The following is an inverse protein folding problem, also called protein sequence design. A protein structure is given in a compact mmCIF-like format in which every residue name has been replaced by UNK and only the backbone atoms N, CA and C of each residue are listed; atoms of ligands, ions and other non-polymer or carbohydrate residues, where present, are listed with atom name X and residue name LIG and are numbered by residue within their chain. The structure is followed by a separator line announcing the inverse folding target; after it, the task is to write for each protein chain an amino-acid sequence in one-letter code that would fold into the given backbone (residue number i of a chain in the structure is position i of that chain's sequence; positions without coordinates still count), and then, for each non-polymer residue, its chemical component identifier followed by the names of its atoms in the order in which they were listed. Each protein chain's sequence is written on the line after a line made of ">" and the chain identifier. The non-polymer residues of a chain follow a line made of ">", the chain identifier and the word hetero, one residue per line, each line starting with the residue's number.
data_IF_354193977509
#
_entry.id   IF_354193977509
#
_cell.length_a   1.000
_cell.length_b   1.000
_cell.length_c   1.000
_cell.angle_alpha   90.00
_cell.angle_beta   90.00
_cell.angle_gamma   90.00
#
_symmetry.space_group_name_H-M   'P 1'
#
loop_
_entity.id
_entity.type
_entity.pdbx_description
1 polymer ?
#
# COMPACT_ATOMS: atom_id res chain seq x y z
N UNK A 1 16.74 -35.11 30.44
CA UNK A 1 15.19 -35.30 30.38
C UNK A 1 15.62 -34.05 29.12
N UNK A 2 15.26 -34.35 28.04
CA UNK A 2 14.84 -33.20 26.37
C UNK A 2 14.12 -32.24 27.25
N UNK A 3 14.72 -31.16 27.79
CA UNK A 3 13.51 -29.59 27.37
C UNK A 3 13.44 -28.74 26.10
N UNK A 4 12.28 -29.18 25.70
CA UNK A 4 11.86 -27.86 24.59
C UNK A 4 11.18 -27.20 24.74
N UNK A 5 11.42 -25.92 24.85
CA UNK A 5 11.38 -24.43 24.84
C UNK A 5 9.91 -24.28 23.89
N UNK A 6 9.09 -23.91 24.55
CA UNK A 6 7.90 -23.75 23.76
C UNK A 6 8.05 -22.34 23.24
N UNK A 7 8.21 -22.43 21.83
CA UNK A 7 8.26 -21.07 20.78
C UNK A 7 6.83 -20.57 21.24
N UNK A 8 6.20 -20.04 22.07
CA UNK A 8 5.33 -18.80 21.61
C UNK A 8 5.79 -17.61 21.91
N UNK A 9 6.33 -16.73 20.84
CA UNK A 9 6.64 -15.66 20.59
C UNK A 9 5.37 -14.47 21.16
N UNK A 10 5.71 -13.82 21.79
CA UNK A 10 5.04 -12.75 22.44
C UNK A 10 3.94 -12.18 21.58
N UNK A 11 2.95 -11.57 21.95
CA UNK A 11 1.71 -10.64 21.85
C UNK A 11 2.57 -9.49 21.02
N UNK A 12 3.68 -8.87 21.70
CA UNK A 12 4.17 -7.61 21.18
C UNK A 12 5.37 -8.06 19.62
N UNK A 13 6.01 -8.87 20.02
CA UNK A 13 6.75 -9.57 19.07
C UNK A 13 5.96 -9.54 17.78
N UNK A 14 4.60 -10.34 17.91
CA UNK A 14 3.64 -10.52 16.51
C UNK A 14 3.07 -9.42 16.08
N UNK A 15 2.90 -8.07 16.72
CA UNK A 15 2.35 -6.55 15.89
C UNK A 15 3.22 -5.89 15.83
N UNK A 16 4.52 -6.48 16.07
CA UNK A 16 5.48 -5.69 15.90
C UNK A 16 6.00 -6.31 14.03
N UNK A 17 5.81 -7.33 14.35
CA UNK A 17 5.69 -8.50 12.54
C UNK A 17 4.69 -7.88 12.05
N UNK A 18 3.92 -7.97 12.12
CA UNK A 18 2.44 -7.08 11.63
C UNK A 18 2.59 -5.58 11.09
N UNK A 19 3.52 -4.81 11.92
CA UNK A 19 3.24 -3.66 11.64
C UNK A 19 4.81 -3.58 10.41
N UNK A 20 5.33 -4.24 10.58
CA UNK A 20 6.51 -4.23 10.19
C UNK A 20 6.52 -4.80 8.33
N UNK A 21 5.92 -5.61 8.32
CA UNK A 21 4.80 -6.05 7.40
C UNK A 21 4.01 -5.46 6.32
N UNK A 22 3.41 -4.39 7.16
CA UNK A 22 2.64 -3.27 6.10
C UNK A 22 3.46 -2.09 6.03
N UNK A 23 4.34 -1.98 6.71
CA UNK A 23 5.47 -0.95 6.18
C UNK A 23 6.27 -1.39 5.08
N UNK A 24 6.61 -2.40 5.09
CA UNK A 24 7.22 -2.81 3.97
C UNK A 24 6.29 -3.05 2.45
N UNK A 25 4.99 -3.14 2.46
CA UNK A 25 4.03 -3.51 1.50
C UNK A 25 3.92 -1.51 1.05
N UNK A 26 3.54 -0.60 2.10
CA UNK A 26 3.54 0.59 1.90
C UNK A 26 5.18 1.11 0.99
N UNK A 27 6.01 0.77 1.57
CA UNK A 27 7.43 1.05 0.66
C UNK A 27 7.38 0.45 -0.71
N UNK A 28 7.15 -0.56 -0.30
CA UNK A 28 7.00 -1.33 -2.49
C UNK A 28 6.08 -0.12 -3.11
N UNK A 29 4.69 0.67 -2.88
CA UNK A 29 4.21 1.14 -3.68
C UNK A 29 4.72 2.41 -3.73
N UNK A 30 5.40 3.28 -2.60
CA UNK A 30 6.46 4.23 -2.77
C UNK A 30 7.27 4.45 -3.84
N UNK A 31 8.22 3.30 -3.35
CA UNK A 31 9.04 2.77 -4.45
C UNK A 31 8.12 2.73 -6.12
N UNK A 32 7.58 2.18 -6.46
CA UNK A 32 6.44 2.17 -7.44
C UNK A 32 6.10 3.34 -8.06
N UNK A 33 5.73 3.92 -7.03
CA UNK A 33 5.98 5.75 -7.64
C UNK A 33 6.63 6.53 -7.77
N UNK A 34 7.85 6.51 -7.01
CA UNK A 34 9.19 7.33 -7.13
C UNK A 34 10.32 6.99 -8.45
N UNK A 35 9.76 5.57 -8.29
CA UNK A 35 10.31 4.77 -9.80
C UNK A 35 9.69 4.94 -11.30
N UNK A 36 8.45 5.65 -11.55
CA UNK A 36 7.59 5.98 -12.40
C UNK A 36 7.54 7.27 -12.45
N UNK A 37 7.65 8.47 -11.09
CA UNK A 37 8.07 9.58 -11.43
C UNK A 37 9.89 9.78 -11.86
N UNK A 38 10.86 8.80 -11.37
CA UNK A 38 11.73 9.03 -11.86
C UNK A 38 12.11 9.04 -13.90
N UNK A 39 11.31 7.90 -13.76
CA UNK A 39 11.09 7.60 -15.63
C UNK A 39 10.51 8.87 -16.30
N UNK A 40 9.22 9.12 -15.94
CA UNK A 40 8.76 10.39 -16.34
C UNK A 40 8.80 11.47 -16.49
N UNK A 41 9.76 12.18 -15.32
CA UNK A 41 9.97 13.50 -15.13
C UNK A 41 11.52 13.72 -15.23
N UNK A 42 12.55 12.23 -15.71
CA UNK A 42 14.22 12.37 -16.02
C UNK A 42 14.72 12.87 -14.32
N UNK A 43 14.33 12.14 -13.91
CA UNK A 43 14.42 12.62 -12.37
C UNK A 43 16.21 11.47 -12.23
N UNK A 44 17.25 12.19 -12.20
CA UNK A 44 18.57 11.36 -11.98
C UNK A 44 19.35 11.23 -10.74
N UNK A 45 18.61 12.61 -9.70
CA UNK A 45 19.61 12.84 -8.29
C UNK A 45 18.57 11.45 -7.76
N UNK A 46 19.24 10.27 -7.28
CA UNK A 46 18.54 9.30 -6.67
C UNK A 46 18.13 9.74 -4.98
N UNK A 47 19.01 10.99 -4.52
CA UNK A 47 18.08 11.27 -2.96
C UNK A 47 16.85 11.94 -3.44
N UNK A 48 16.73 12.58 -4.27
CA UNK A 48 15.29 13.02 -4.12
C UNK A 48 14.21 12.36 -4.44
N UNK A 49 14.52 11.03 -4.13
CA UNK A 49 13.61 9.50 -4.33
C UNK A 49 14.37 8.51 -3.47
N UNK A 50 13.79 9.10 -2.11
CA UNK A 50 14.50 8.09 -0.51
C UNK A 50 14.19 6.63 -0.57
N UNK A 51 12.58 6.17 -0.78
CA UNK A 51 12.75 5.16 -0.93
C UNK A 51 13.42 4.19 -2.06
N UNK A 52 13.08 4.40 -2.82
CA UNK A 52 13.54 3.78 -4.18
C UNK A 52 15.09 3.53 -4.05
N UNK A 53 16.31 4.94 -3.19
CA UNK A 53 17.05 4.72 -3.18
C UNK A 53 17.76 3.39 -1.86
N UNK A 54 16.79 3.25 -1.04
CA UNK A 54 17.06 2.20 -0.01
C UNK A 54 16.49 1.18 -0.54
N UNK A 55 15.81 0.83 -1.32
CA UNK A 55 15.07 -0.45 -2.06
C UNK A 55 16.33 -0.75 -2.79
N UNK A 56 16.60 0.17 -3.99
CA UNK A 56 18.00 -0.14 -4.50
C UNK A 56 19.43 -0.69 -4.04
N UNK A 57 19.39 0.05 -3.02
CA UNK A 57 20.73 -0.35 -2.02
C UNK A 57 20.45 -1.82 -1.36
N UNK A 58 19.14 -1.77 -0.64
CA UNK A 58 19.25 -3.36 -0.06
C UNK A 58 19.13 -4.55 -1.02
N UNK A 59 18.42 -4.21 -2.08
CA UNK A 59 18.39 -5.22 -3.15
C UNK A 59 19.48 -4.98 -4.24
N UNK A 60 20.24 -4.39 -4.14
CA UNK A 60 21.57 -4.45 -4.61
C UNK A 60 20.87 -4.09 -6.41
N UNK A 61 20.19 -3.72 -6.48
CA UNK A 61 19.33 -3.56 -7.79
C UNK A 61 20.29 -2.90 -8.73
N UNK A 62 20.80 -2.99 -10.11
CA UNK A 62 21.79 -2.35 -10.98
C UNK A 62 20.66 -1.16 -11.76
N UNK A 63 21.17 -0.38 -12.19
CA UNK A 63 20.61 0.34 -12.88
C UNK A 63 20.56 -0.09 -14.70
N UNK A 64 19.08 0.03 -15.40
CA UNK A 64 19.01 -0.74 -16.44
C UNK A 64 18.95 0.55 -17.27
N UNK A 65 19.87 0.51 -18.40
CA UNK A 65 20.07 1.59 -19.71
C UNK A 65 20.51 2.82 -19.34
N UNK A 66 21.22 2.82 -17.98
CA UNK A 66 21.81 4.28 -17.60
C UNK A 66 20.70 5.18 -16.96
N UNK A 67 19.29 5.15 -16.76
CA UNK A 67 18.06 5.40 -16.01
C UNK A 67 17.89 5.28 -14.70
N UNK A 68 17.46 5.51 -14.00
CA UNK A 68 17.10 5.35 -12.93
C UNK A 68 15.72 5.09 -13.07
N UNK A 69 14.86 4.07 -11.86
CA UNK A 69 13.34 3.56 -12.04
C UNK A 69 12.97 2.87 -12.71
N UNK A 70 14.03 2.28 -13.82
CA UNK A 70 13.28 1.76 -14.61
C UNK A 70 13.16 0.24 -14.09
N UNK A 71 14.49 -0.33 -13.78
CA UNK A 71 14.96 -1.67 -13.05
C UNK A 71 13.99 -1.60 -11.74
N UNK A 72 14.08 -0.80 -10.88
CA UNK A 72 13.48 -0.47 -9.24
C UNK A 72 11.52 -0.42 -9.93
N UNK A 73 10.73 -0.06 -10.22
CA UNK A 73 10.04 -0.21 -11.56
C UNK A 73 9.60 -1.68 -11.46
N UNK A 74 10.27 -2.34 -12.37
CA UNK A 74 9.88 -3.62 -12.61
C UNK A 74 9.78 -4.95 -11.20
N UNK A 75 10.92 -4.03 -10.37
CA UNK A 75 10.89 -5.23 -9.54
C UNK A 75 9.90 -5.00 -8.70
N UNK A 76 9.65 -3.70 -8.39
CA UNK A 76 8.55 -3.69 -7.32
C UNK A 76 7.35 -3.69 -7.36
N UNK A 77 6.89 -3.62 -8.96
CA UNK A 77 5.81 -4.45 -9.79
C UNK A 77 5.46 -5.48 -9.34
N UNK A 78 6.74 -5.90 -9.48
CA UNK A 78 6.49 -8.11 -9.52
C UNK A 78 5.92 -8.45 -8.00
N UNK A 79 7.04 -7.33 -7.01
CA UNK A 79 7.41 -7.87 -5.65
C UNK A 79 5.59 -7.15 -5.08
N UNK A 80 4.88 -6.46 -5.84
CA UNK A 80 3.25 -6.02 -5.15
C UNK A 80 2.71 -7.01 -6.11
N UNK A 81 2.51 -7.40 -7.05
CA UNK A 81 2.01 -8.39 -7.89
C UNK A 81 2.16 -10.39 -7.47
N UNK A 82 2.96 -10.34 -7.07
CA UNK A 82 3.34 -11.90 -6.65
C UNK A 82 3.35 -11.49 -5.16
N UNK A 83 3.91 -11.00 -4.36
CA UNK A 83 3.37 -10.60 -2.81
C UNK A 83 2.05 -10.83 -2.25
N UNK A 84 1.24 -9.53 -2.63
CA UNK A 84 0.23 -8.90 -2.47
C UNK A 84 -0.95 -8.94 -3.59
N UNK A 85 -0.60 -9.62 -4.76
CA UNK A 85 -2.02 -9.91 -5.75
C UNK A 85 -2.50 -8.39 -5.94
N UNK A 86 -1.81 -7.43 -6.06
CA UNK A 86 -2.21 -6.15 -6.88
C UNK A 86 -2.59 -6.53 -8.51
N UNK A 87 -3.24 -6.20 -9.60
CA UNK A 87 -3.53 -6.33 -10.81
C UNK A 87 -2.66 -5.59 -11.03
N UNK A 88 -3.19 -5.59 -12.73
CA UNK A 88 -1.92 -4.93 -13.76
C UNK A 88 -2.85 -3.53 -13.72
N UNK A 89 -4.52 -3.81 -13.71
CA UNK A 89 -5.15 -2.47 -14.06
C UNK A 89 -4.93 -1.21 -12.46
N UNK A 90 -4.54 -1.54 -11.48
CA UNK A 90 -3.82 -1.03 -10.26
C UNK A 90 -2.79 -0.11 -10.90
N UNK A 91 -1.77 -0.78 -11.54
CA UNK A 91 -0.53 0.39 -11.77
C UNK A 91 -0.86 1.09 -13.27
N UNK A 92 -2.29 0.51 -13.62
CA UNK A 92 -2.72 1.67 -14.73
C UNK A 92 -2.82 2.62 -14.23
N UNK A 93 -3.52 2.79 -13.12
CA UNK A 93 -4.37 4.34 -12.80
C UNK A 93 -3.36 4.81 -11.95
N UNK A 94 -2.39 4.30 -10.87
CA UNK A 94 -0.92 4.96 -10.76
C UNK A 94 -0.31 6.28 -11.87
N UNK A 95 -0.24 4.97 -12.69
CA UNK A 95 0.52 6.02 -14.06
C UNK A 95 0.09 6.84 -14.75
N UNK A 96 -1.48 6.47 -14.84
CA UNK A 96 -2.58 7.57 -15.27
C UNK A 96 -2.78 8.89 -14.15
N UNK A 97 -2.59 8.70 -12.57
CA UNK A 97 -2.67 9.48 -12.20
C UNK A 97 -0.98 10.32 -12.00
N UNK A 98 -0.25 9.69 -12.23
CA UNK A 98 1.15 10.22 -11.83
C UNK A 98 1.37 11.17 -13.56
N UNK A 99 1.00 10.79 -14.67
CA UNK A 99 0.57 11.50 -15.77
C UNK A 99 0.02 12.69 -15.75
N UNK A 100 -1.58 12.38 -15.01
CA UNK A 100 -2.24 13.65 -14.95
C UNK A 100 -1.36 14.82 -14.06
N UNK A 101 -1.03 14.23 -12.67
CA UNK A 101 -0.35 15.28 -12.03
C UNK A 101 1.18 15.55 -11.68
N UNK A 102 1.73 15.24 -12.41
CA UNK A 102 3.24 15.52 -12.03
C UNK A 102 3.95 15.88 -14.01
N UNK A 103 3.95 17.05 -13.84
CA UNK A 103 4.38 17.03 -15.16
C UNK A 103 6.07 17.87 -15.20
N UNK A 104 6.19 18.43 -13.92
CA UNK A 104 7.30 18.57 -13.74
C UNK A 104 8.23 18.36 -12.39
N UNK A 105 9.58 18.38 -11.99
CA UNK A 105 9.95 17.50 -10.87
C UNK A 105 9.18 18.11 -9.92
N UNK A 106 9.09 19.05 -9.69
CA UNK A 106 8.98 19.65 -8.43
C UNK A 106 7.44 19.55 -8.02
N UNK A 107 6.23 18.66 -8.81
CA UNK A 107 5.28 18.47 -9.00
C UNK A 107 5.21 16.67 -7.94
N UNK A 108 6.39 16.25 -7.92
CA UNK A 108 6.69 15.05 -7.58
C UNK A 108 6.35 15.01 -5.64
N UNK A 109 7.11 15.31 -5.72
CA UNK A 109 7.15 15.85 -3.48
C UNK A 109 5.34 16.61 -3.44
N UNK A 110 4.81 17.28 -3.82
CA UNK A 110 3.60 17.76 -4.02
C UNK A 110 2.44 16.52 -4.16
N UNK A 111 2.55 15.94 -5.07
CA UNK A 111 1.69 14.26 -5.53
C UNK A 111 2.08 13.53 -4.31
N UNK A 112 3.32 13.44 -3.71
CA UNK A 112 3.64 12.20 -2.52
C UNK A 112 2.89 12.44 -1.48
N UNK A 113 3.20 14.39 -1.27
CA UNK A 113 2.22 13.83 0.23
C UNK A 113 0.73 14.19 -0.04
N UNK A 114 0.41 14.85 -1.22
CA UNK A 114 -1.18 14.53 -1.14
C UNK A 114 -1.35 13.33 -0.95
N UNK A 115 -1.14 12.16 -2.34
CA UNK A 115 -1.12 10.24 -1.47
C UNK A 115 -0.76 10.09 -0.19
N UNK A 116 0.38 10.82 0.50
CA UNK A 116 0.41 10.21 1.94
C UNK A 116 -1.03 10.68 2.70
N UNK A 117 -1.70 11.62 2.69
CA UNK A 117 -2.58 12.07 3.32
C UNK A 117 -4.10 11.08 3.26
N UNK A 118 -4.08 11.05 1.69
CA UNK A 118 -4.92 9.96 1.09
C UNK A 118 -4.73 8.28 1.75
N UNK A 119 -3.47 8.08 1.74
CA UNK A 119 -3.27 6.82 2.54
C UNK A 119 -3.70 6.97 3.81
N UNK A 120 -3.42 7.99 4.24
CA UNK A 120 -3.62 7.75 6.11
C UNK A 120 -4.76 7.81 6.42
N UNK A 121 -5.72 8.55 5.91
CA UNK A 121 -7.44 9.06 5.90
C UNK A 121 -8.07 7.67 5.84
N UNK A 122 -7.75 7.55 4.38
CA UNK A 122 -8.16 6.17 4.35
C UNK A 122 -7.86 5.01 5.56
N UNK A 123 -6.91 4.35 5.90
CA UNK A 123 -6.48 3.97 6.37
C UNK A 123 -6.87 4.05 7.87
N UNK A 124 -7.61 5.37 8.44
CA UNK A 124 -8.60 5.58 9.20
C UNK A 124 -9.40 5.55 9.14
N UNK A 125 -9.94 5.74 7.97
CA UNK A 125 -11.48 5.32 8.18
C UNK A 125 -11.82 3.20 7.94
N UNK A 126 -10.89 2.58 7.05
CA UNK A 126 -10.69 1.47 6.76
C UNK A 126 -10.57 0.51 8.13
N UNK A 127 -9.80 0.87 9.33
CA UNK A 127 -9.81 0.69 10.21
C UNK A 127 -10.68 0.59 11.35
N UNK A 128 -11.81 1.58 11.73
CA UNK A 128 -12.93 1.82 12.04
C UNK A 128 -13.99 0.96 11.25
N UNK A 129 -14.31 0.71 10.08
CA UNK A 129 -14.97 0.44 9.53
C UNK A 129 -14.87 -1.32 9.48
N UNK A 130 -13.72 -1.88 9.40
CA UNK A 130 -13.49 -3.26 9.36
C UNK A 130 -12.93 -4.04 10.64
N UNK A 131 -12.72 -3.24 11.67
CA UNK A 131 -12.18 -3.99 12.98
C UNK A 131 -12.62 -5.00 12.88
N UNK A 132 -14.62 -5.32 13.00
CA UNK A 132 -14.57 -6.65 13.53
C UNK A 132 -14.98 -7.26 12.40
N UNK A 133 -14.97 -6.86 10.82
CA UNK A 133 -15.04 -7.70 9.76
C UNK A 133 -13.46 -8.46 9.68
N UNK A 134 -12.36 -8.03 10.10
CA UNK A 134 -11.02 -8.98 9.73
C UNK A 134 -11.31 -10.26 10.69
N UNK A 135 -12.09 -10.43 11.38
CA UNK A 135 -12.17 -11.71 12.41
C UNK A 135 -12.53 -13.20 11.32
N UNK A 136 -13.33 -12.64 10.37
CA UNK A 136 -13.73 -13.58 9.21
C UNK A 136 -13.25 -14.77 9.01
N UNK A 137 -13.06 -16.34 8.87
CA UNK A 137 -12.27 -17.01 8.75
C UNK A 137 -11.37 -17.28 7.56
N UNK A 138 -10.15 -17.16 6.97
CA UNK A 138 -9.40 -17.28 5.75
C UNK A 138 -10.05 -17.88 4.62
N UNK A 139 -10.89 -18.70 4.69
CA UNK A 139 -11.87 -19.23 3.45
C UNK A 139 -12.69 -18.36 2.65
N UNK A 140 -12.97 -17.65 3.51
CA UNK A 140 -13.74 -16.01 2.96
C UNK A 140 -13.19 -15.43 2.21
N UNK A 141 -11.95 -15.06 2.18
CA UNK A 141 -10.87 -14.34 1.51
C UNK A 141 -11.43 -13.41 0.07
N UNK A 142 -12.66 -14.15 -0.19
CA UNK A 142 -13.57 -13.17 -1.70
C UNK A 142 -14.37 -12.11 -0.99
N UNK A 143 -15.48 -13.12 0.10
CA UNK A 143 -16.07 -12.03 0.85
C UNK A 143 -15.73 -10.83 1.57
N UNK A 144 -14.34 -10.86 2.13
CA UNK A 144 -13.93 -10.37 2.86
C UNK A 144 -13.67 -8.93 1.85
N UNK A 145 -13.32 -9.35 0.32
CA UNK A 145 -12.88 -8.53 -0.32
C UNK A 145 -14.26 -7.76 -0.88
N UNK A 146 -15.54 -8.36 -1.42
CA UNK A 146 -16.84 -7.80 -1.56
C UNK A 146 -16.89 -6.85 -0.41
N UNK A 147 -16.52 -7.16 1.03
CA UNK A 147 -17.09 -5.94 2.25
C UNK A 147 -16.33 -4.95 2.02
N UNK A 148 -14.71 -5.05 1.37
CA UNK A 148 -14.05 -3.99 1.56
C UNK A 148 -14.68 -3.25 0.44
N UNK A 149 -14.97 -3.62 -0.88
CA UNK A 149 -15.76 -3.03 -1.88
C UNK A 149 -16.40 -2.13 -1.30
N UNK A 150 -17.31 -2.95 -0.24
CA UNK A 150 -18.53 -2.11 0.31
C UNK A 150 -18.37 -1.26 0.95
N UNK A 151 -17.72 -1.47 1.73
CA UNK A 151 -16.48 -0.29 2.60
C UNK A 151 -15.82 0.88 1.88
N UNK A 152 -15.47 0.91 0.86
CA UNK A 152 -15.09 2.02 -0.14
C UNK A 152 -16.09 2.35 -0.56
N UNK A 153 -17.14 2.13 -0.83
CA UNK A 153 -18.47 2.33 -1.45
C UNK A 153 -19.09 3.37 -0.65
N UNK A 154 -19.00 3.08 0.68
CA UNK A 154 -19.83 3.66 1.45
C UNK A 154 -19.02 4.94 2.12
N UNK A 155 -17.57 4.79 2.16
CA UNK A 155 -16.65 5.88 2.44
C UNK A 155 -16.83 7.11 1.32
N UNK A 156 -17.26 6.96 0.01
CA UNK A 156 -17.52 7.75 -1.08
C UNK A 156 -19.10 8.27 -0.85
N UNK A 157 -19.99 7.52 -0.62
CA UNK A 157 -21.03 7.99 -0.76
C UNK A 157 -22.24 7.77 0.20
N UNK A 158 -21.74 7.71 1.55
CA UNK A 158 -22.64 8.41 2.75
C UNK A 158 -22.11 9.32 3.45
N UNK A 159 -23.11 10.35 4.34
CA UNK A 159 -22.51 11.85 4.71
C UNK A 159 -23.35 11.55 5.70
N UNK A 160 -23.50 10.70 6.10
CA UNK A 160 -23.91 10.48 7.94
C UNK A 160 -22.89 9.65 9.08
N UNK A 161 -22.09 10.33 9.15
CA UNK A 161 -21.12 9.43 10.45
C UNK A 161 -21.62 9.50 11.61
N UNK A 162 -21.10 8.53 12.15
CA UNK A 162 -21.32 9.01 14.09
C UNK A 162 -20.33 9.32 14.97
N UNK A 163 -18.84 9.40 14.19
CA UNK A 163 -17.61 9.65 14.89
C UNK A 163 -17.44 11.01 14.10
N UNK A 164 -16.69 12.37 14.52
CA UNK A 164 -16.48 13.55 13.59
C UNK A 164 -15.03 13.00 12.98
N UNK A 165 -14.23 12.17 13.40
CA UNK A 165 -13.01 12.07 13.21
C UNK A 165 -13.01 11.09 11.89
N UNK A 166 -13.88 9.67 11.91
CA UNK A 166 -14.14 9.36 10.68
C UNK A 166 -14.66 9.98 9.66
N UNK A 167 -16.01 11.07 9.86
CA UNK A 167 -16.96 11.62 8.95
C UNK A 167 -15.57 12.53 8.46
N UNK A 168 -15.00 13.22 9.09
CA UNK A 168 -13.77 14.32 8.55
C UNK A 168 -12.81 13.32 7.29
N UNK A 169 -12.39 12.31 8.12
CA UNK A 169 -11.49 11.52 7.13
C UNK A 169 -12.27 11.21 5.85
N UNK A 170 -13.31 11.01 5.97
CA UNK A 170 -14.09 10.49 5.09
C UNK A 170 -14.01 11.83 3.86
N UNK A 171 -14.30 12.68 4.17
CA UNK A 171 -14.48 13.92 3.33
C UNK A 171 -13.31 14.15 2.81
N UNK A 172 -12.21 14.16 3.42
CA UNK A 172 -10.59 13.93 3.24
C UNK A 172 -10.24 12.99 1.95
N UNK A 173 -10.79 12.15 2.39
CA UNK A 173 -10.29 10.81 1.43
C UNK A 173 -11.08 10.93 0.25
N UNK A 174 -12.37 12.19 0.05
CA UNK A 174 -12.82 12.34 -1.55
C UNK A 174 -12.49 13.09 -1.92
N UNK A 175 -11.71 14.26 -1.46
CA UNK A 175 -10.82 15.65 -2.29
C UNK A 175 -9.99 15.22 -2.71
N UNK A 176 -8.83 14.21 -1.98
CA UNK A 176 -7.82 12.90 -2.56
C UNK A 176 -7.92 12.62 -3.67
N UNK A 177 -9.07 11.63 -3.50
CA UNK A 177 -9.73 10.48 -4.48
C UNK A 177 -9.66 11.38 -5.84
N UNK A 178 -10.58 12.63 -6.13
CA UNK A 178 -10.42 13.29 -7.18
C UNK A 178 -9.24 13.85 -7.70
N UNK A 179 -8.53 14.13 -6.82
CA UNK A 179 -6.89 15.22 -7.26
C UNK A 179 -6.23 13.92 -8.14
N UNK A 180 -6.51 12.83 -7.59
CA UNK A 180 -5.55 11.85 -7.57
C UNK A 180 -5.76 10.62 -8.68
N UNK A 181 -7.42 10.66 -8.79
CA UNK A 181 -8.29 10.27 -10.47
C UNK A 181 -8.25 8.74 -9.74
N UNK A 182 -8.09 8.20 -8.56
CA UNK A 182 -8.21 6.61 -8.66
C UNK A 182 -9.79 5.95 -8.26
N UNK A 183 -9.88 5.21 -8.89
CA UNK A 183 -11.14 4.09 -8.79
C UNK A 183 -11.71 3.36 -6.94
N UNK A 184 -12.76 3.24 -7.09
CA UNK A 184 -13.33 2.69 -6.03
C UNK A 184 -12.38 1.39 -6.28
N UNK A 185 -12.43 0.57 -7.14
CA UNK A 185 -11.54 -0.92 -7.63
C UNK A 185 -10.00 -0.29 -7.09
N UNK A 186 -9.85 0.39 -7.17
CA UNK A 186 -7.97 0.49 -7.22
C UNK A 186 -8.08 1.13 -5.91
N UNK A 187 -9.15 1.84 -4.90
CA UNK A 187 -8.73 2.10 -3.10
C UNK A 187 -9.18 0.33 -3.04
N UNK A 188 -9.97 -0.13 -3.25
CA UNK A 188 -10.22 -1.29 -2.75
C UNK A 188 -8.94 -2.47 -2.66
N UNK A 189 -8.40 -2.46 -3.89
CA UNK A 189 -7.17 -3.14 -3.90
C UNK A 189 -6.02 -2.55 -3.32
N UNK A 190 -6.18 -1.42 -3.46
CA UNK A 190 -5.16 -0.79 -2.08
C UNK A 190 -5.37 -1.44 -0.43
N UNK A 191 -6.11 -1.40 -0.08
CA UNK A 191 -5.83 -1.27 1.47
C UNK A 191 -6.59 -3.28 1.67
N UNK A 192 -6.72 -3.61 0.70
CA UNK A 192 -7.03 -5.44 0.97
C UNK A 192 -5.53 -6.14 1.18
N UNK A 193 -4.52 -5.88 1.08
CA UNK A 193 -3.31 -6.51 1.36
C UNK A 193 -3.30 -6.01 3.02
N UNK A 194 -3.51 -5.03 3.24
CA UNK A 194 -3.44 -4.13 4.38
C UNK A 194 -3.89 -5.13 5.56
N UNK A 195 -5.58 -5.24 5.33
CA UNK A 195 -6.24 -6.28 5.72
C UNK A 195 -6.05 -7.88 5.89
N UNK A 196 -5.74 -7.98 5.11
CA UNK A 196 -4.54 -9.60 5.04
C UNK A 196 -4.06 -9.93 6.13
N UNK A 197 -2.64 -8.91 5.96
CA UNK A 197 -1.72 -8.58 6.94
C UNK A 197 -2.26 -8.21 8.20
N UNK A 198 -2.78 -7.78 8.45
CA UNK A 198 -3.41 -7.00 9.89
C UNK A 198 -4.40 -8.50 10.56
N UNK A 199 -5.17 -9.49 9.42
CA UNK A 199 -5.40 -10.63 9.53
C UNK A 199 -4.15 -12.01 10.02
N UNK A 200 -3.46 -11.98 9.49
CA UNK A 200 -2.44 -12.98 9.17
C UNK A 200 -1.81 -12.92 10.83
N UNK A 201 -1.51 -11.61 11.61
CA UNK A 201 -0.61 -11.16 12.44
C UNK A 201 -1.59 -12.40 14.04
N UNK A 202 -2.40 -12.91 13.24
CA UNK A 202 -3.05 -13.80 14.66
C UNK A 202 -2.41 -15.45 13.89
N UNK A 203 -2.00 -15.72 12.93
CA UNK A 203 -0.88 -16.82 12.81
C UNK A 203 0.15 -16.80 12.05
N UNK A 204 1.11 -17.96 12.14
CA UNK A 204 2.45 -18.28 11.91
C UNK A 204 2.47 -18.04 10.08
N UNK A 205 3.69 -17.65 10.02
CA UNK A 205 4.36 -16.87 8.71
C UNK A 205 4.06 -17.91 7.18
N UNK A 206 3.98 -17.10 6.29
CA UNK A 206 4.57 -17.81 5.25
C UNK A 206 5.66 -17.09 4.61
N UNK A 207 6.72 -18.21 4.73
CA UNK A 207 8.02 -18.21 4.41
C UNK A 207 8.29 -18.10 2.76
N UNK A 208 8.58 -16.86 2.46
CA UNK A 208 8.47 -15.84 1.66
C UNK A 208 10.10 -16.29 0.60
N UNK A 209 11.36 -17.21 1.37
CA UNK A 209 12.67 -17.26 1.54
C UNK A 209 12.48 -18.41 0.59
N UNK A 210 11.44 -19.14 -0.06
CA UNK A 210 11.13 -20.59 -0.62
C UNK A 210 10.36 -19.88 -1.78
N UNK A 211 11.11 -19.14 -2.94
CA UNK A 211 10.51 -19.54 -4.22
C UNK A 211 11.24 -18.60 -5.28
#
# INVERSE_FOLDING_TARGET
>A
MKFFPNLKKSKEEQTELVQSRIEYYFTLIRVYYQSTMAINLGITNINALPDMAMFKRTLKIQTQNGRLGVAERSQSRKMLMQGYGLSEQFFKEVDASLKANCKKQNDAQSFLFTFQGFSNDLLVVISDQMKFKIAMPNFLRKALYTVTQQTIHKILTKDDWKKDEVYNACRSVRKYREKLGYSESWMAEYVFPVLLISKSGKKKNPDFSKR
#
